data_IF_375087363227
#
_entry.id   IF_375087363227
#
_cell.length_a   1.000
_cell.length_b   1.000
_cell.length_c   1.000
_cell.angle_alpha   90.00
_cell.angle_beta   90.00
_cell.angle_gamma   90.00
#
_symmetry.space_group_name_H-M   'P 1'
#
loop_
_entity.id
_entity.type
_entity.pdbx_description
1 polymer ?
#
# COMPACT_ATOMS: atom_id res chain seq x y z
N UNK A 1 0.98 25.11 -7.12
CA UNK A 1 1.14 24.05 -5.90
C UNK A 1 0.35 24.05 -4.75
N UNK A 2 -0.03 24.75 -4.40
CA UNK A 2 -1.03 24.61 -3.13
C UNK A 2 -2.06 24.37 -3.27
N UNK A 3 -2.93 24.67 -4.50
CA UNK A 3 -3.90 24.06 -4.96
C UNK A 3 -4.07 22.63 -4.76
N UNK A 4 -3.42 21.98 -5.87
CA UNK A 4 -2.55 20.78 -5.74
C UNK A 4 -2.62 19.88 -4.99
N UNK A 5 -1.41 20.49 -3.99
CA UNK A 5 -1.81 19.74 -2.44
C UNK A 5 -2.51 19.79 -1.54
N UNK A 6 -3.82 20.87 -1.56
CA UNK A 6 -4.61 20.72 -0.81
C UNK A 6 -5.78 19.84 -1.40
N UNK A 7 -5.72 19.82 -2.87
CA UNK A 7 -7.44 18.69 -3.11
C UNK A 7 -6.23 17.11 -2.98
N UNK A 8 -5.01 16.94 -3.27
CA UNK A 8 -4.19 15.65 -3.06
C UNK A 8 -4.51 15.62 -1.62
N UNK A 9 -4.39 16.40 -0.79
CA UNK A 9 -4.42 15.71 0.84
C UNK A 9 -5.66 15.73 1.30
N UNK A 10 -6.61 16.63 0.90
CA UNK A 10 -8.43 15.82 0.80
C UNK A 10 -9.17 14.65 0.42
N UNK A 11 -8.64 14.28 -0.94
CA UNK A 11 -9.01 13.01 -1.07
C UNK A 11 -8.04 12.19 -0.58
N UNK A 12 -6.61 12.63 0.06
CA UNK A 12 -5.92 11.49 1.04
C UNK A 12 -7.37 11.44 2.36
N UNK A 13 -7.40 12.03 2.82
CA UNK A 13 -8.13 12.66 4.02
C UNK A 13 -9.60 11.93 3.77
N UNK A 14 -10.50 11.97 2.90
CA UNK A 14 -11.66 11.16 2.52
C UNK A 14 -11.16 10.02 2.55
N UNK A 15 -10.53 9.52 2.12
CA UNK A 15 -10.05 7.78 1.75
C UNK A 15 -9.76 7.45 3.28
N UNK A 16 -9.11 7.86 4.29
CA UNK A 16 -9.27 7.68 5.62
C UNK A 16 -10.55 7.63 6.39
N UNK A 17 -11.21 8.76 5.81
CA UNK A 17 -12.31 8.43 6.87
C UNK A 17 -13.22 7.53 6.21
N UNK A 18 -13.27 6.95 4.77
CA UNK A 18 -14.07 6.54 4.27
C UNK A 18 -13.48 4.92 4.92
N UNK A 19 -11.73 4.76 4.93
CA UNK A 19 -11.66 3.35 5.81
C UNK A 19 -11.83 2.84 6.87
N UNK A 20 -12.16 4.30 7.90
CA UNK A 20 -12.67 4.04 9.44
C UNK A 20 -13.78 3.96 9.20
N UNK A 21 -14.55 4.42 8.63
CA UNK A 21 -16.32 4.33 8.36
C UNK A 21 -16.34 2.37 8.13
N UNK A 22 -15.56 2.03 6.92
CA UNK A 22 -15.92 0.84 6.35
C UNK A 22 -15.35 -0.23 7.21
N UNK A 23 -14.22 0.33 7.86
CA UNK A 23 -14.15 -0.43 9.43
C UNK A 23 -15.11 -1.36 10.28
N UNK A 24 -16.29 -0.32 10.70
CA UNK A 24 -17.13 -0.76 11.16
C UNK A 24 -18.01 -1.76 10.86
N UNK A 25 -18.29 -1.21 9.61
CA UNK A 25 -19.45 -1.68 8.71
C UNK A 25 -18.68 -3.18 8.14
N UNK A 26 -18.20 -3.89 8.90
CA UNK A 26 -17.37 -5.00 7.91
C UNK A 26 -17.97 -6.09 7.75
N UNK A 27 -18.41 -6.74 6.93
CA UNK A 27 -19.38 -7.75 6.80
C UNK A 27 -18.52 -9.59 7.57
N UNK A 28 -19.58 -9.75 8.03
CA UNK A 28 -19.31 -11.21 9.01
C UNK A 28 -18.60 -11.85 8.40
N UNK A 29 -17.22 -12.71 8.66
CA UNK A 29 -16.28 -13.89 8.39
C UNK A 29 -16.81 -14.93 7.00
N UNK A 30 -18.66 -15.34 7.49
CA UNK A 30 -18.85 -16.25 6.23
C UNK A 30 -19.71 -15.63 5.25
N UNK A 31 -19.52 -14.64 4.94
CA UNK A 31 -20.74 -13.70 3.72
C UNK A 31 -19.35 -13.65 2.95
N UNK A 32 -20.31 -14.15 1.99
CA UNK A 32 -19.88 -13.91 0.06
C UNK A 32 -19.25 -13.04 -0.41
N UNK A 33 -20.01 -11.68 0.49
CA UNK A 33 -19.08 -10.13 -0.11
C UNK A 33 -17.94 -9.65 0.24
N UNK A 34 -17.87 -10.91 1.77
CA UNK A 34 -16.14 -10.21 2.29
C UNK A 34 -14.78 -10.44 1.60
N UNK A 35 -14.76 -10.94 0.67
CA UNK A 35 -13.97 -10.87 -0.10
C UNK A 35 -13.59 -9.73 -0.49
N UNK A 36 -14.91 -9.16 -1.75
CA UNK A 36 -14.90 -8.13 -2.35
C UNK A 36 -14.66 -6.53 -1.39
N UNK A 37 -15.25 -6.79 -0.47
CA UNK A 37 -15.57 -6.10 0.79
C UNK A 37 -13.54 -5.62 1.30
N UNK A 38 -13.32 -6.66 1.34
CA UNK A 38 -12.01 -6.72 1.96
C UNK A 38 -10.73 -5.62 0.98
N UNK A 39 -10.81 -6.68 -0.20
CA UNK A 39 -10.17 -6.29 -1.75
C UNK A 39 -10.69 -4.61 -2.00
N UNK A 40 -11.62 -3.75 -2.05
CA UNK A 40 -11.94 -2.31 -2.00
C UNK A 40 -11.18 -1.71 -0.75
N UNK A 41 -11.62 -2.24 0.51
CA UNK A 41 -11.31 -1.44 1.86
C UNK A 41 -9.57 -1.43 1.48
N UNK A 42 -8.83 -2.64 1.06
CA UNK A 42 -7.57 -2.60 0.94
C UNK A 42 -7.04 -1.21 -0.27
N UNK A 43 -8.03 -1.49 -1.74
CA UNK A 43 -7.73 -0.27 -2.75
C UNK A 43 -8.54 0.44 -1.97
N UNK A 44 -8.91 1.22 -1.54
CA UNK A 44 -8.71 2.80 -0.67
C UNK A 44 -7.98 3.01 0.29
N UNK A 45 -7.96 2.13 0.63
CA UNK A 45 -6.81 2.56 1.83
C UNK A 45 -4.92 3.19 0.76
N UNK A 46 -4.81 1.97 -0.18
CA UNK A 46 -3.42 2.11 -0.86
C UNK A 46 -3.56 3.83 -1.62
N UNK A 47 -4.54 4.08 -2.24
CA UNK A 47 -5.14 5.24 -3.05
C UNK A 47 -4.67 6.28 -1.79
N UNK A 48 -5.58 6.42 -0.64
CA UNK A 48 -5.90 7.35 0.20
C UNK A 48 -3.29 7.68 0.69
N UNK A 49 -3.37 6.14 0.69
CA UNK A 49 -1.59 6.06 0.96
C UNK A 49 -0.77 7.35 0.06
N UNK A 50 -1.27 6.91 -1.49
CA UNK A 50 -0.51 7.77 -2.50
C UNK A 50 -1.04 8.96 -2.54
N UNK A 51 -2.53 9.22 -2.16
CA UNK A 51 -2.48 10.53 -2.14
C UNK A 51 -1.82 11.62 -0.97
N UNK A 52 -1.47 10.69 0.01
CA UNK A 52 -1.22 11.59 1.39
C UNK A 52 1.05 11.78 1.11
N UNK A 53 1.46 10.81 0.28
CA UNK A 53 2.41 10.70 -0.32
C UNK A 53 3.06 12.25 -1.14
N UNK A 54 1.70 11.88 -2.19
CA UNK A 54 1.93 13.30 -3.13
C UNK A 54 1.71 14.60 -2.47
N UNK A 55 0.99 14.73 -1.84
CA UNK A 55 0.49 15.63 -0.58
C UNK A 55 1.62 16.32 0.49
N UNK A 56 2.27 15.67 1.18
CA UNK A 56 3.53 15.50 1.35
C UNK A 56 4.67 16.11 0.90
N UNK A 57 4.84 15.25 -0.21
CA UNK A 57 6.35 15.29 -1.26
C UNK A 57 5.70 17.42 -1.95
N UNK A 58 4.45 17.64 -2.40
CA UNK A 58 4.13 18.81 -3.13
C UNK A 58 4.65 19.99 -2.05
N UNK A 59 4.41 19.00 -0.21
CA UNK A 59 4.47 20.04 0.73
C UNK A 59 5.65 20.47 1.22
N UNK A 60 7.18 19.39 1.15
CA UNK A 60 7.96 19.75 1.37
C UNK A 60 9.07 20.29 0.48
N UNK A 61 8.59 20.18 -0.88
CA UNK A 61 9.67 20.79 -1.74
C UNK A 61 9.04 22.15 -2.01
N UNK A 62 7.76 22.72 -2.00
CA UNK A 62 7.10 23.50 -2.85
C UNK A 62 7.01 24.84 -1.45
N UNK A 63 6.68 24.58 0.05
CA UNK A 63 6.36 24.91 1.04
C UNK A 63 7.23 25.52 1.89
N UNK A 64 8.73 25.37 1.45
CA UNK A 64 9.51 25.94 2.45
C UNK A 64 9.50 27.23 2.84
N UNK A 65 8.81 27.83 2.80
CA UNK A 65 8.32 28.95 4.02
C UNK A 65 8.15 28.91 5.26
N UNK A 66 7.37 27.46 5.73
CA UNK A 66 6.86 26.76 6.91
C UNK A 66 7.89 26.14 7.38
N UNK A 67 9.02 25.82 6.36
CA UNK A 67 10.52 25.07 6.95
C UNK A 67 11.56 26.04 7.59
N UNK A 68 12.19 25.74 8.61
CA UNK A 68 13.43 26.74 9.10
C UNK A 68 14.61 25.96 8.01
N UNK A 69 14.27 25.05 7.84
CA UNK A 69 15.60 24.25 6.71
C UNK A 69 14.92 23.44 6.02
N UNK A 70 15.78 23.16 4.79
CA UNK A 70 14.98 22.38 3.64
C UNK A 70 15.48 20.59 3.59
N UNK A 71 16.42 20.52 5.36
CA UNK A 71 16.84 19.08 5.33
C UNK A 71 15.44 18.94 5.94
N UNK A 72 14.76 19.68 6.90
CA UNK A 72 13.74 18.50 7.72
C UNK A 72 12.57 17.88 6.73
N UNK A 73 11.91 18.97 5.93
CA UNK A 73 11.02 18.36 4.99
C UNK A 73 11.32 17.16 4.35
N UNK A 74 12.52 17.17 3.60
CA UNK A 74 13.25 16.08 3.10
C UNK A 74 13.33 14.66 4.17
N UNK A 75 13.82 14.88 4.80
CA UNK A 75 13.65 13.55 6.17
C UNK A 75 12.55 13.46 6.60
N UNK A 76 11.55 13.62 6.48
CA UNK A 76 10.31 13.25 7.12
C UNK A 76 9.46 13.02 5.95
N UNK A 77 9.68 13.34 4.39
CA UNK A 77 9.34 12.50 3.06
C UNK A 77 10.15 11.03 3.42
N UNK A 78 11.11 11.01 3.12
CA UNK A 78 11.83 9.79 3.28
C UNK A 78 11.27 8.87 4.20
N UNK A 79 11.38 9.69 5.75
CA UNK A 79 10.84 8.84 7.02
C UNK A 79 9.07 7.78 6.68
N UNK A 80 8.40 9.01 6.29
CA UNK A 80 6.90 8.25 5.54
C UNK A 80 6.79 7.11 5.00
N UNK A 81 7.98 7.48 3.57
CA UNK A 81 8.12 6.77 2.91
C UNK A 81 8.71 5.32 3.02
N UNK A 82 9.49 4.96 4.08
CA UNK A 82 9.82 3.74 4.04
C UNK A 82 8.89 3.35 5.60
N UNK A 83 8.17 4.44 6.20
CA UNK A 83 7.43 3.47 7.01
C UNK A 83 6.02 2.69 5.94
N UNK A 84 5.15 3.38 5.06
CA UNK A 84 4.86 2.99 4.32
C UNK A 84 5.27 1.42 3.50
N UNK A 85 6.81 1.52 2.99
CA UNK A 85 7.16 0.58 2.58
C UNK A 85 7.35 -0.84 3.51
N UNK A 86 7.85 -0.44 5.33
CA UNK A 86 7.76 -1.55 5.96
C UNK A 86 6.49 -1.79 6.24
N UNK A 87 5.43 -0.91 6.69
CA UNK A 87 3.90 -1.63 6.45
C UNK A 87 3.39 -2.65 5.54
N UNK A 88 3.94 -2.55 3.97
CA UNK A 88 3.36 -3.34 3.42
C UNK A 88 4.21 -4.72 3.46
N UNK A 89 5.88 -4.53 3.73
CA UNK A 89 6.54 -5.77 3.53
C UNK A 89 6.03 -6.56 4.68
N UNK A 90 5.43 -5.80 6.08
CA UNK A 90 4.94 -6.64 6.92
C UNK A 90 3.75 -7.48 6.48
N UNK A 91 2.53 -6.81 6.04
CA UNK A 91 2.06 -7.23 5.25
C UNK A 91 2.31 -8.17 4.15
N UNK A 92 2.77 -8.41 3.39
CA UNK A 92 3.41 -9.51 2.69
C UNK A 92 3.95 -10.88 3.12
N UNK A 93 4.95 -10.35 4.51
CA UNK A 93 5.25 -11.51 5.11
C UNK A 93 4.15 -12.53 6.25
N UNK A 94 3.17 -11.44 6.20
CA UNK A 94 2.12 -12.20 7.05
C UNK A 94 0.83 -13.07 6.15
N UNK A 95 1.22 -12.45 4.92
CA UNK A 95 0.13 -13.22 3.99
C UNK A 95 0.48 -14.33 3.93
N UNK A 96 2.14 -13.98 3.32
CA UNK A 96 3.07 -15.29 2.69
C UNK A 96 2.95 -16.64 4.14
N UNK A 97 2.75 -16.23 5.07
CA UNK A 97 2.71 -16.79 6.52
C UNK A 97 1.14 -18.08 6.61
N UNK A 98 0.20 -17.19 6.22
CA UNK A 98 -0.82 -17.89 6.38
C UNK A 98 -1.26 -18.60 5.01
N UNK A 99 -0.70 -18.08 4.24
CA UNK A 99 -0.72 -19.16 2.55
C UNK A 99 -0.15 -20.36 2.63
N UNK A 100 1.49 -20.52 3.10
CA UNK A 100 2.23 -21.56 3.63
C UNK A 100 1.11 -22.54 4.62
N UNK A 101 0.97 -22.02 5.70
CA UNK A 101 -0.15 -22.68 6.84
C UNK A 101 -1.30 -23.68 6.48
N UNK A 102 -2.23 -22.87 5.25
CA UNK A 102 -3.18 -23.21 4.27
C UNK A 102 -3.01 -24.29 3.71
N UNK A 103 -1.67 -24.16 2.61
CA UNK A 103 -0.93 -25.06 1.72
C UNK A 103 -1.02 -26.45 2.74
N UNK A 104 0.01 -25.94 3.46
CA UNK A 104 0.59 -27.71 4.48
C UNK A 104 -0.62 -27.90 4.96
N UNK A 105 -1.79 -27.99 5.60
CA UNK A 105 -3.14 -28.30 5.89
C UNK A 105 -3.71 -28.69 4.89
N UNK A 106 -3.76 -28.39 3.88
CA UNK A 106 -4.44 -28.99 2.26
C UNK A 106 -3.91 -30.36 1.76
N UNK A 107 -2.09 -29.86 1.73
CA UNK A 107 -1.36 -31.44 1.49
C UNK A 107 -1.62 -32.51 2.26
N UNK A 108 -1.89 -31.97 3.36
CA UNK A 108 -2.06 -33.14 4.59
C UNK A 108 -4.22 -33.50 4.32
N UNK A 109 -4.74 -32.67 3.79
CA UNK A 109 -5.87 -33.39 2.85
C UNK A 109 -5.98 -33.72 1.76
N UNK A 110 -5.36 -33.48 0.88
CA UNK A 110 -5.12 -34.07 -0.52
C UNK A 110 -4.26 -34.99 -1.00
N UNK A 111 -3.42 -35.59 0.00
CA UNK A 111 -2.66 -36.99 0.26
C UNK A 111 -3.76 -38.19 0.58
N UNK A 112 -5.40 -37.37 0.49
CA UNK A 112 -5.88 -38.49 0.78
C UNK A 112 -6.95 -38.47 -0.24
N UNK A 113 -7.23 -37.27 -1.47
CA UNK A 113 -7.87 -37.81 -2.61
C UNK A 113 -6.75 -36.27 -3.62
N UNK A 114 -6.45 -37.42 -4.83
CA UNK A 114 -5.86 -36.58 -5.48
C UNK A 114 -6.57 -35.79 -7.06
N UNK A 115 -5.99 -34.48 -7.14
CA UNK A 115 -6.12 -34.01 -8.45
C UNK A 115 -5.36 -32.29 -8.65
N UNK A 116 -4.92 -32.31 -9.69
CA UNK A 116 -4.08 -31.62 -9.97
C UNK A 116 -4.84 -30.52 -10.63
N UNK A 117 -4.83 -29.34 -10.60
CA UNK A 117 -5.78 -27.95 -10.53
C UNK A 117 -4.89 -26.42 -10.19
N UNK A 118 -3.64 -26.53 -9.96
CA UNK A 118 -3.85 -25.45 -8.64
C UNK A 118 -2.50 -24.53 -9.31
N UNK A 119 -1.92 -25.29 -10.83
CA UNK A 119 -0.48 -24.35 -10.89
C UNK A 119 -0.67 -23.15 -11.62
N UNK A 120 -1.62 -22.85 -12.19
CA UNK A 120 -2.54 -21.74 -13.31
C UNK A 120 -2.31 -20.11 -12.51
N UNK A 121 -3.63 -20.62 -11.56
CA UNK A 121 -4.09 -19.28 -10.94
C UNK A 121 -3.03 -18.60 -9.72
N UNK A 122 -1.82 -19.44 -9.48
CA UNK A 122 -0.76 -19.13 -8.63
C UNK A 122 -0.09 -18.30 -9.42
N UNK A 123 0.25 -18.52 -10.51
CA UNK A 123 1.68 -17.43 -11.36
C UNK A 123 0.88 -16.52 -11.53
N UNK A 124 -0.40 -15.98 -11.78
CA UNK A 124 -1.10 -14.41 -12.56
C UNK A 124 -1.00 -14.27 -10.77
N UNK A 125 -1.32 -14.27 -9.92
CA UNK A 125 -1.43 -14.34 -8.49
C UNK A 125 0.14 -13.28 -8.12
N UNK A 126 0.81 -14.19 -8.21
CA UNK A 126 2.38 -13.76 -7.49
C UNK A 126 3.32 -12.60 -8.82
N UNK A 127 2.95 -12.80 -10.40
CA UNK A 127 3.03 -11.69 -11.46
C UNK A 127 2.57 -10.47 -11.11
N UNK A 128 1.21 -10.36 -10.37
CA UNK A 128 0.90 -8.92 -10.52
C UNK A 128 0.30 -8.25 -8.73
N UNK A 129 1.55 -8.99 -7.70
CA UNK A 129 2.02 -8.90 -6.51
C UNK A 129 3.49 -8.11 -6.89
N UNK A 130 4.19 -8.84 -7.53
CA UNK A 130 5.91 -8.21 -8.43
C UNK A 130 5.72 -7.05 -8.96
N UNK A 131 4.78 -6.88 -10.20
CA UNK A 131 4.54 -5.69 -10.53
C UNK A 131 3.89 -4.48 -9.49
N UNK A 132 2.98 -5.00 -9.15
CA UNK A 132 2.76 -4.27 -7.63
C UNK A 132 3.52 -3.85 -6.89
N UNK A 133 4.55 -4.28 -6.54
CA UNK A 133 5.78 -3.88 -5.83
C UNK A 133 6.68 -2.81 -6.65
N UNK A 134 7.44 -3.38 -8.03
CA UNK A 134 8.26 -2.94 -8.41
C UNK A 134 7.62 -1.35 -9.05
N UNK A 135 6.37 -1.19 -9.23
CA UNK A 135 5.90 0.55 -9.42
C UNK A 135 6.00 1.02 -8.18
N UNK A 136 5.45 0.51 -7.15
CA UNK A 136 6.05 1.01 -5.90
C UNK A 136 7.57 1.59 -5.56
N UNK A 137 8.52 1.01 -5.66
CA UNK A 137 9.91 1.06 -5.82
C UNK A 137 10.35 1.75 -6.05
N UNK A 138 9.98 1.72 -7.85
CA UNK A 138 10.35 3.14 -8.78
C UNK A 138 9.50 4.10 -8.09
N UNK A 139 8.52 4.78 -7.48
CA UNK A 139 7.87 5.25 -7.31
C UNK A 139 8.84 6.12 -6.21
N UNK A 140 9.05 5.29 -5.41
CA UNK A 140 9.77 5.54 -3.96
C UNK A 140 11.24 6.37 -4.51
N UNK A 141 12.01 5.58 -5.51
CA UNK A 141 13.34 6.31 -5.62
C UNK A 141 13.27 7.22 -6.84
N UNK A 142 12.13 7.12 -7.77
CA UNK A 142 11.86 8.67 -8.25
C UNK A 142 11.69 9.86 -7.35
N UNK A 143 11.09 9.33 -6.21
CA UNK A 143 10.94 10.46 -4.79
C UNK A 143 12.15 10.79 -4.82
N UNK A 144 12.86 9.87 -4.26
CA UNK A 144 14.11 9.95 -3.20
C UNK A 144 15.12 10.59 -4.86
N UNK A 145 15.17 10.19 -6.09
CA UNK A 145 15.74 10.76 -6.97
C UNK A 145 15.74 12.60 -7.13
N UNK A 146 13.82 12.67 -7.50
CA UNK A 146 13.88 14.21 -7.24
C UNK A 146 14.35 15.18 -6.15
N UNK A 147 14.20 14.62 -4.85
CA UNK A 147 14.17 15.03 -3.26
C UNK A 147 15.77 15.39 -3.52
N UNK A 148 16.41 14.83 -3.70
CA UNK A 148 18.15 14.80 -4.08
C UNK A 148 18.70 15.75 -5.18
N UNK A 149 18.12 15.88 -6.42
CA UNK A 149 18.49 17.01 -7.50
C UNK A 149 17.97 18.23 -7.32
N UNK A 150 16.88 18.03 -6.41
CA UNK A 150 16.44 19.84 -5.84
C UNK A 150 17.15 20.29 -4.21
N UNK A 151 17.86 19.68 -3.90
CA UNK A 151 18.85 20.00 -2.55
C UNK A 151 19.96 20.58 -3.58
N UNK A 152 20.45 19.83 -4.51
CA UNK A 152 21.96 20.49 -5.16
C UNK A 152 21.40 21.35 -5.92
#
# INVERSE_FOLDING_TARGET
PGAIHSLTGAISLLGVILQFTLAFIRPSPDSIIRPYFNSSHRLIGILSLLFALIATLIASNFFLKYWSDSLRPFLLTILASFLILLSFLLFQVVEGKLQRKRKDGNEEIDMSNGTSSISHSTSESIIRKILFILFFTISFTLSIYIALHLIA
#
